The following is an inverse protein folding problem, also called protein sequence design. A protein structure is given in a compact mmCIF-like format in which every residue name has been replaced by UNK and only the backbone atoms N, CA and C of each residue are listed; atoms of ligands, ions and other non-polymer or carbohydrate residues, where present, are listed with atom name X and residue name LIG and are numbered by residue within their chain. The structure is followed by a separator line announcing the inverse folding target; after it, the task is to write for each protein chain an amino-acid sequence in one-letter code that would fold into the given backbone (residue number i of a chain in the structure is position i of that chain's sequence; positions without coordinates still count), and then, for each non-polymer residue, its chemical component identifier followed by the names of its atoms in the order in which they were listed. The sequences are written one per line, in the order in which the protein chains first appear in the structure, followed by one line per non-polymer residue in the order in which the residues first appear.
data_IF_363868652027
#
_entry.id   IF_363868652027
#
_cell.length_a   1.000
_cell.length_b   1.000
_cell.length_c   1.000
_cell.angle_alpha   90.00
_cell.angle_beta   90.00
_cell.angle_gamma   90.00
#
_symmetry.space_group_name_H-M   'P 1'
#
loop_
_entity.id
_entity.type
_entity.pdbx_description
1 polymer ?
#
# COMPACT_ATOMS: atom_id res chain seq x y z
N UNK A 1 6.93 -12.71 -9.14
CA UNK A 1 6.27 -14.20 -8.75
C UNK A 1 5.38 -13.54 -7.43
N UNK A 2 4.48 -14.69 -7.21
CA UNK A 2 3.46 -13.82 -6.00
C UNK A 2 3.80 -14.54 -4.97
N UNK A 3 3.82 -14.34 -3.75
CA UNK A 3 4.27 -15.05 -2.79
C UNK A 3 2.43 -15.42 -1.59
N UNK A 4 2.34 -16.47 -0.73
CA UNK A 4 1.67 -16.26 0.42
C UNK A 4 2.84 -16.48 1.63
N UNK A 5 2.65 -15.38 2.87
CA UNK A 5 3.05 -15.91 4.04
C UNK A 5 1.97 -16.06 5.14
N UNK A 6 1.73 -17.23 5.52
CA UNK A 6 0.39 -17.91 6.61
C UNK A 6 0.91 -18.27 7.88
N UNK A 7 1.45 -18.01 8.42
CA UNK A 7 2.09 -18.46 9.37
C UNK A 7 1.32 -17.90 10.50
N UNK A 8 1.26 -18.59 12.16
CA UNK A 8 0.32 -18.39 13.25
C UNK A 8 0.31 -16.86 13.72
N UNK A 9 -0.87 -16.49 13.82
CA UNK A 9 -1.19 -14.97 14.46
C UNK A 9 -0.35 -14.46 15.64
N UNK A 10 0.42 -13.54 15.56
CA UNK A 10 1.64 -12.98 16.60
C UNK A 10 3.19 -13.45 16.46
N UNK A 11 3.39 -14.33 15.36
CA UNK A 11 4.67 -14.80 14.24
C UNK A 11 5.19 -13.61 13.92
N UNK A 12 4.92 -12.47 13.99
CA UNK A 12 6.21 -11.09 13.67
C UNK A 12 5.95 -10.89 12.27
N UNK A 13 4.77 -11.30 11.51
CA UNK A 13 4.67 -11.14 9.66
C UNK A 13 4.52 -9.89 9.89
N UNK A 14 4.06 -8.96 10.35
CA UNK A 14 4.25 -6.99 10.08
C UNK A 14 5.43 -7.07 9.90
N UNK A 15 6.60 -7.09 11.14
CA UNK A 15 7.84 -7.12 11.13
C UNK A 15 8.44 -7.59 9.77
N UNK A 16 8.32 -8.91 9.30
CA UNK A 16 9.10 -9.72 8.09
C UNK A 16 8.49 -8.64 6.95
N UNK A 17 7.47 -8.48 6.64
CA UNK A 17 6.80 -8.12 5.89
C UNK A 17 7.63 -6.84 5.30
N UNK A 18 7.69 -5.81 6.48
CA UNK A 18 8.20 -3.90 6.52
C UNK A 18 9.64 -4.93 6.07
N UNK A 19 10.70 -5.76 6.63
CA UNK A 19 11.76 -5.71 6.91
C UNK A 19 12.04 -6.56 4.77
N UNK A 20 10.90 -7.12 4.27
CA UNK A 20 10.93 -7.94 3.11
C UNK A 20 11.14 -5.89 1.77
N UNK A 21 9.92 -4.59 2.87
CA UNK A 21 10.06 -3.98 1.76
C UNK A 21 11.09 -3.30 1.81
N UNK A 22 11.56 -2.98 3.36
CA UNK A 22 13.51 -2.59 2.99
C UNK A 22 14.49 -3.17 2.61
N UNK A 23 14.14 -3.99 2.50
CA UNK A 23 15.32 -5.07 1.98
C UNK A 23 15.16 -4.68 -0.26
N UNK A 24 14.25 -4.31 -0.70
CA UNK A 24 13.64 -3.42 -1.83
C UNK A 24 13.98 -3.04 -1.97
N UNK A 25 14.15 -1.43 -0.85
CA UNK A 25 14.26 -0.46 -1.01
C UNK A 25 15.89 -0.24 -0.90
N UNK A 26 16.58 -1.13 -0.29
CA UNK A 26 18.07 -1.24 -0.39
C UNK A 26 18.77 -1.94 -1.63
N UNK A 27 17.79 -3.10 -1.71
CA UNK A 27 18.21 -2.99 -3.55
C UNK A 27 18.13 -1.96 -4.74
N UNK A 28 18.08 -0.73 -4.29
CA UNK A 28 17.53 0.47 -5.19
C UNK A 28 16.33 0.07 -6.11
N UNK A 29 15.15 -0.71 -5.24
CA UNK A 29 13.59 -0.37 -5.90
C UNK A 29 13.05 0.24 -5.27
N UNK A 30 13.08 1.74 -4.96
CA UNK A 30 11.97 2.60 -4.35
C UNK A 30 10.89 2.12 -4.55
N UNK A 31 9.82 2.22 -3.79
CA UNK A 31 8.34 2.65 -3.90
C UNK A 31 8.00 3.22 -5.12
N UNK A 32 6.34 3.36 -5.66
CA UNK A 32 5.18 3.27 -4.24
C UNK A 32 5.45 2.04 -3.96
N UNK A 33 4.92 1.45 -2.53
CA UNK A 33 4.33 0.06 -1.99
C UNK A 33 2.78 0.51 -1.50
N UNK A 34 2.37 -0.54 -1.57
CA UNK A 34 0.95 -0.56 -1.11
C UNK A 34 0.53 -1.55 0.20
N UNK A 35 0.26 -0.75 1.12
CA UNK A 35 -0.03 -2.06 2.18
C UNK A 35 -1.60 -2.23 2.53
N UNK A 36 -2.39 -2.85 2.41
CA UNK A 36 -4.09 -3.32 2.52
C UNK A 36 -3.87 -4.35 3.49
N UNK A 37 -4.53 -3.37 4.69
CA UNK A 37 -4.96 -4.10 6.00
C UNK A 37 -6.16 -3.31 6.66
N UNK A 38 -6.76 -4.60 7.55
CA UNK A 38 -8.07 -4.21 8.29
C UNK A 38 -7.59 -2.51 8.74
N UNK A 39 -8.41 -1.67 8.91
CA UNK A 39 -8.64 -1.06 10.29
C UNK A 39 -7.94 -0.63 11.53
N UNK A 40 -8.35 -1.95 12.27
CA UNK A 40 -7.68 -2.45 13.27
C UNK A 40 -6.85 -2.57 13.69
N UNK A 41 -5.60 -2.52 12.35
CA UNK A 41 -4.27 -3.17 12.27
C UNK A 41 -3.40 -2.20 11.79
N UNK A 42 -4.10 -1.19 11.22
CA UNK A 42 -3.33 0.14 11.04
C UNK A 42 -2.61 0.98 11.71
N UNK A 43 -2.53 0.96 12.84
CA UNK A 43 -1.80 1.53 13.96
C UNK A 43 -1.03 1.16 14.54
N UNK A 44 -1.00 -0.42 14.08
CA UNK A 44 -0.30 -1.32 14.45
C UNK A 44 0.91 -1.21 13.25
N UNK A 45 0.52 -1.01 11.47
CA UNK A 45 1.65 -0.83 10.95
C UNK A 45 2.59 0.40 11.14
N UNK A 46 1.66 1.40 11.11
CA UNK A 46 1.91 2.67 11.41
C UNK A 46 3.18 2.89 12.33
N UNK A 47 2.95 2.20 13.85
CA UNK A 47 4.00 2.31 14.53
C UNK A 47 5.19 1.44 13.99
N UNK A 48 5.01 -0.01 13.24
CA UNK A 48 6.48 -0.76 12.90
C UNK A 48 7.04 0.06 11.74
N UNK A 49 6.07 0.62 10.79
CA UNK A 49 6.78 1.52 9.98
C UNK A 49 7.37 2.75 10.18
N UNK A 50 7.34 3.33 11.13
CA UNK A 50 7.99 4.36 11.92
C UNK A 50 7.92 5.98 10.84
N UNK A 51 8.12 6.06 9.69
CA UNK A 51 8.33 7.17 9.04
C UNK A 51 7.49 6.52 7.40
N UNK A 52 6.57 6.62 7.60
CA UNK A 52 5.85 6.98 6.00
C UNK A 52 4.52 7.60 5.85
N UNK A 53 4.07 7.86 4.87
CA UNK A 53 2.91 8.67 4.44
C UNK A 53 1.87 8.40 4.99
N UNK A 54 1.57 8.92 6.16
CA UNK A 54 0.29 8.25 7.52
C UNK A 54 -1.09 8.39 6.03
N UNK A 55 -2.16 8.18 6.34
CA UNK A 55 -3.84 8.18 6.00
C UNK A 55 -3.64 9.58 5.84
N UNK A 56 -3.41 10.55 6.39
CA UNK A 56 -3.29 11.96 6.54
C UNK A 56 -2.89 12.59 5.23
N UNK A 57 -1.71 12.46 4.34
CA UNK A 57 -1.26 12.93 3.45
C UNK A 57 -2.11 12.14 1.90
N UNK A 58 -2.83 10.93 1.87
CA UNK A 58 -3.48 10.46 1.33
C UNK A 58 -4.47 11.27 0.97
N UNK A 59 -5.06 11.47 2.27
CA UNK A 59 -6.65 12.59 2.41
C UNK A 59 -6.12 13.98 2.25
N UNK A 60 -5.35 14.52 2.12
CA UNK A 60 -4.90 15.88 1.71
C UNK A 60 -4.35 15.94 0.38
N UNK A 61 -4.53 14.92 -1.06
CA UNK A 61 -3.87 14.45 -1.99
C UNK A 61 -2.27 15.36 -2.29
N UNK A 62 -1.63 15.22 -1.15
CA UNK A 62 0.13 15.77 -1.61
C UNK A 62 0.37 14.28 -2.01
N UNK A 63 0.12 13.38 -2.39
CA UNK A 63 0.34 12.51 -3.51
C UNK A 63 1.73 12.38 -3.63
N UNK A 64 1.84 13.55 -4.89
CA UNK A 64 2.79 13.92 -6.05
C UNK A 64 3.70 15.04 -5.55
N UNK A 65 4.55 15.06 -6.11
CA UNK A 65 5.90 16.10 -6.06
C UNK A 65 4.92 17.17 -7.62
N UNK A 66 5.29 18.54 -7.02
CA UNK A 66 4.53 19.34 -7.95
C UNK A 66 5.83 20.07 -8.66
N UNK A 67 6.00 20.68 -9.75
CA UNK A 67 6.82 21.51 -11.27
C UNK A 67 6.74 22.90 -10.37
N UNK A 68 7.66 23.77 -10.68
CA UNK A 68 7.71 25.41 -10.65
C UNK A 68 6.31 25.91 -11.32
N UNK A 69 5.56 25.45 -11.80
CA UNK A 69 4.23 25.89 -12.39
C UNK A 69 2.83 24.91 -11.88
N UNK A 70 2.93 24.34 -10.71
CA UNK A 70 1.94 23.71 -9.81
C UNK A 70 1.96 22.54 -10.29
N UNK A 71 2.01 21.92 -11.11
CA UNK A 71 1.57 20.77 -12.08
C UNK A 71 2.26 19.66 -11.48
N UNK A 72 1.49 18.57 -11.89
CA UNK A 72 1.78 16.79 -10.55
C UNK A 72 3.19 16.41 -11.78
N UNK A 73 4.06 16.08 -11.16
CA UNK A 73 5.39 15.14 -11.86
C UNK A 73 5.18 13.87 -11.88
N UNK A 74 4.76 13.45 -13.00
CA UNK A 74 4.33 12.13 -13.29
C UNK A 74 5.43 10.79 -12.39
N UNK A 75 5.24 10.69 -11.97
CA UNK A 75 6.21 8.93 -11.25
C UNK A 75 6.77 9.56 -10.00
N UNK A 76 6.97 10.82 -9.81
CA UNK A 76 7.34 11.29 -8.22
C UNK A 76 6.61 11.40 -7.34
N UNK A 77 6.58 10.54 -6.46
CA UNK A 77 5.67 10.39 -5.40
C UNK A 77 6.33 11.07 -3.89
N UNK A 78 5.78 11.68 -3.50
CA UNK A 78 5.92 12.23 -2.02
C UNK A 78 6.17 11.08 -0.97
N UNK A 79 6.16 9.78 -1.07
CA UNK A 79 6.20 8.82 -0.11
C UNK A 79 6.80 7.82 -1.03
N UNK A 80 7.35 6.65 -0.03
CA UNK A 80 7.32 5.31 -0.33
C UNK A 80 6.72 4.31 -0.09
N UNK A 81 5.44 4.60 0.76
CA UNK A 81 4.95 3.39 1.03
C UNK A 81 3.64 4.24 1.36
N UNK A 82 1.82 3.18 1.06
CA UNK A 82 0.96 4.10 1.82
C UNK A 82 0.42 2.51 2.21
N UNK A 83 -0.34 3.13 3.32
CA UNK A 83 -1.15 1.88 4.77
C UNK A 83 -2.74 2.25 3.46
N UNK A 84 -3.20 2.16 3.51
CA UNK A 84 -4.63 1.85 3.39
C UNK A 84 -5.80 0.53 4.01
N UNK A 85 -6.92 1.03 3.58
CA UNK A 85 -8.21 -0.10 4.13
C UNK A 85 -8.80 -0.79 2.71
N UNK A 86 -9.39 -1.48 2.49
CA UNK A 86 -9.78 -2.50 2.33
C UNK A 86 -11.19 -1.75 1.38
N UNK A 87 -11.88 -0.49 2.41
CA UNK A 87 -12.79 0.12 2.22
C UNK A 87 -12.62 1.04 1.31
N UNK A 88 -11.13 2.05 1.57
CA UNK A 88 -10.54 2.42 0.68
C UNK A 88 -10.15 2.24 -0.67
N UNK A 89 -9.71 1.08 -0.95
CA UNK A 89 -9.72 0.56 -2.47
C UNK A 89 -10.90 0.53 -3.17
N UNK A 90 -11.94 -0.11 -2.23
CA UNK A 90 -13.40 -0.43 -2.63
C UNK A 90 -14.26 0.77 -2.86
N UNK A 91 -13.52 1.88 -2.38
CA UNK A 91 -14.55 3.13 -2.70
C UNK A 91 -14.27 3.72 -3.98
N UNK A 92 -13.52 3.71 -4.67
CA UNK A 92 -12.65 4.12 -6.33
C UNK A 92 -11.91 4.84 -5.90
N UNK A 93 -11.05 4.82 -5.08
CA UNK A 93 -10.02 6.12 -5.27
C UNK A 93 -8.79 6.03 -6.56
N UNK A 94 -9.64 6.95 -6.79
CA UNK A 94 -8.52 7.28 -8.91
C UNK A 94 -7.68 7.31 -8.56
N UNK A 95 -7.00 7.99 -7.83
CA UNK A 95 -5.45 8.27 -7.31
C UNK A 95 -4.68 7.07 -6.86
N UNK A 96 -4.99 6.51 -6.33
CA UNK A 96 -4.76 4.99 -5.99
C UNK A 96 -4.46 3.61 -7.42
N UNK A 97 -5.73 4.40 -8.31
CA UNK A 97 -5.35 3.00 -9.30
C UNK A 97 -4.59 3.94 -10.23
N UNK A 98 -4.11 4.86 -10.24
CA UNK A 98 -3.27 5.91 -11.30
C UNK A 98 -1.27 5.52 -10.63
N UNK A 99 -1.55 4.80 -9.86
CA UNK A 99 -0.14 5.16 -9.17
C UNK A 99 0.11 3.29 -9.48
N UNK A 100 1.11 3.23 -10.16
CA UNK A 100 2.21 1.89 -10.80
C UNK A 100 3.17 1.43 -9.47
N UNK A 101 2.12 0.45 -8.54
CA UNK A 101 2.60 0.09 -7.74
C UNK A 101 3.44 -0.97 -7.44
N UNK A 102 5.06 -0.85 -7.13
CA UNK A 102 6.12 -1.75 -6.83
C UNK A 102 5.92 -2.98 -6.33
N UNK A 103 5.19 -2.97 -5.24
CA UNK A 103 4.76 -4.18 -4.43
C UNK A 103 3.67 -3.92 -3.40
N UNK A 104 2.79 -4.92 -3.25
CA UNK A 104 1.27 -4.54 -2.79
C UNK A 104 1.21 -5.97 -1.47
N UNK A 105 1.74 -5.54 -0.57
CA UNK A 105 1.02 -6.42 0.67
C UNK A 105 -0.25 -5.95 1.06
N UNK A 106 -0.77 -7.55 1.24
CA UNK A 106 -2.51 -7.63 1.39
C UNK A 106 -2.43 -8.35 2.98
N UNK A 107 -2.64 -7.45 4.06
CA UNK A 107 -2.26 -8.13 5.14
C UNK A 107 -3.93 -8.77 5.91
N UNK A 108 -3.99 -9.41 6.51
CA UNK A 108 -5.74 -10.42 6.02
C UNK A 108 -5.85 -11.38 5.02
N UNK A 109 -5.32 -11.30 4.16
CA UNK A 109 -5.79 -11.48 2.53
C UNK A 109 -7.08 -13.05 2.41
N UNK A 110 -7.09 -13.24 3.60
CA UNK A 110 -8.56 -14.63 3.58
C UNK A 110 -9.54 -13.57 3.60
N UNK A 111 -9.94 -12.40 3.44
CA UNK A 111 -11.16 -11.96 3.52
C UNK A 111 -11.09 -11.39 2.25
N UNK A 112 -9.90 -11.79 1.25
CA UNK A 112 -9.97 -11.50 -0.13
C UNK A 112 -11.08 -13.21 -0.58
N UNK A 113 -10.98 -14.06 -0.22
CA UNK A 113 -11.87 -15.01 -1.05
C UNK A 113 -13.63 -14.72 -0.56
N UNK A 114 -14.48 -14.19 -0.78
CA UNK A 114 -15.60 -13.62 -0.60
C UNK A 114 -15.74 -13.86 -2.13
N UNK A 115 -16.68 -14.44 -3.04
CA UNK A 115 -16.50 -14.59 -4.61
C UNK A 115 -16.88 -13.39 -5.46
N UNK A 116 -17.80 -12.81 -4.43
CA UNK A 116 -18.10 -11.03 -4.79
C UNK A 116 -17.45 -10.25 -4.93
N UNK A 117 -15.99 -10.31 -4.40
CA UNK A 117 -15.08 -9.13 -4.02
C UNK A 117 -14.99 -8.13 -5.19
N UNK A 118 -15.38 -7.33 -5.10
CA UNK A 118 -15.42 -6.13 -5.95
C UNK A 118 -13.78 -5.34 -5.79
N UNK A 119 -13.43 -6.02 -4.41
CA UNK A 119 -12.09 -6.02 -4.28
C UNK A 119 -10.72 -6.38 -5.04
N UNK A 120 -10.77 -7.65 -5.66
CA UNK A 120 -10.63 -8.47 -6.51
C UNK A 120 -10.36 -7.76 -7.99
N UNK A 121 -11.76 -6.79 -8.27
CA UNK A 121 -12.01 -6.33 -9.27
C UNK A 121 -11.18 -5.27 -9.28
N UNK A 122 -11.66 -4.07 -8.34
CA UNK A 122 -10.56 -3.56 -7.45
C UNK A 122 -8.91 -3.47 -8.13
N UNK A 123 -8.50 -4.61 -7.29
CA UNK A 123 -7.19 -4.39 -7.46
C UNK A 123 -6.34 -5.03 -9.16
N UNK A 124 -7.41 -5.78 -9.84
CA UNK A 124 -7.08 -6.06 -10.97
C UNK A 124 -7.20 -4.91 -11.96
N UNK A 125 -7.86 -3.75 -11.40
CA UNK A 125 -7.43 -2.25 -12.00
C UNK A 125 -6.81 -1.37 -11.61
N UNK A 126 -5.89 -2.10 -10.67
CA UNK A 126 -4.71 -1.13 -10.66
C UNK A 126 -3.47 -1.63 -11.70
N UNK A 127 -3.76 -2.61 -12.77
CA UNK A 127 -2.67 -3.45 -13.37
C UNK A 127 -1.66 -3.58 -12.72
N UNK A 128 -1.81 -4.73 -11.52
CA UNK A 128 -1.10 -5.79 -11.03
C UNK A 128 -1.16 -6.98 -11.89
#
# INVERSE_FOLDING_TARGET
RNCILADEMGLGKTIQSITFLYEIYLKGIHGPFLVIAPLSTIPNWEREFRTQASRKTIQAYEMYYRDTQGRVIKGAYKFHAIITTFEMILTDCPELRSVPWRCVIIDEAHRLKNRNCKLLEGLKMMDM
#
